data_IF_359964623905
#
_entry.id   IF_359964623905
#
_cell.length_a   1.000
_cell.length_b   1.000
_cell.length_c   1.000
_cell.angle_alpha   90.00
_cell.angle_beta   90.00
_cell.angle_gamma   90.00
#
_symmetry.space_group_name_H-M   'P 1'
#
loop_
_entity.id
_entity.type
_entity.pdbx_description
1 polymer ?
#
# COMPACT_ATOMS: atom_id res chain seq x y z
N UNK A 1 3.73 -15.30 -21.29
CA UNK A 1 2.69 -15.43 -20.16
C UNK A 1 2.63 -13.93 -19.48
N UNK A 2 2.94 -12.74 -20.27
CA UNK A 2 3.14 -11.28 -19.91
C UNK A 2 1.69 -10.34 -20.03
N UNK A 3 0.41 -10.77 -20.59
CA UNK A 3 -0.38 -9.91 -21.02
C UNK A 3 -1.39 -10.48 -20.52
N UNK A 4 -1.54 -10.99 -19.25
CA UNK A 4 -2.59 -11.66 -18.17
C UNK A 4 -3.25 -10.12 -17.28
N UNK A 5 -4.51 -9.94 -16.93
CA UNK A 5 -4.26 -9.01 -16.52
C UNK A 5 -4.50 -9.04 -14.66
N UNK A 6 -3.99 -8.32 -13.88
CA UNK A 6 -3.41 -8.93 -12.72
C UNK A 6 -3.83 -9.19 -12.56
N UNK A 7 -5.05 -9.44 -12.03
CA UNK A 7 -6.43 -9.67 -11.54
C UNK A 7 -6.46 -11.08 -11.79
N UNK A 8 -6.33 -11.51 -13.07
CA UNK A 8 -5.95 -12.97 -13.23
C UNK A 8 -4.94 -13.46 -12.91
N UNK A 9 -3.98 -12.75 -12.59
CA UNK A 9 -2.51 -13.46 -12.25
C UNK A 9 -2.59 -14.14 -10.70
N UNK A 10 -3.12 -12.70 -9.74
CA UNK A 10 -3.75 -13.36 -8.60
C UNK A 10 -4.58 -14.54 -8.38
N UNK A 11 -5.68 -14.59 -8.96
CA UNK A 11 -6.63 -15.43 -9.62
C UNK A 11 -5.81 -17.15 -9.12
N UNK A 12 -4.84 -17.13 -10.44
CA UNK A 12 -4.36 -18.23 -10.24
C UNK A 12 -3.24 -18.43 -9.55
N UNK A 13 -2.40 -17.51 -9.15
CA UNK A 13 -1.66 -17.44 -8.05
C UNK A 13 -2.09 -18.18 -6.93
N UNK A 14 -3.30 -17.53 -6.43
CA UNK A 14 -4.28 -17.92 -5.37
C UNK A 14 -5.21 -19.52 -5.06
N UNK A 15 -4.98 -19.82 -6.80
CA UNK A 15 -5.75 -21.08 -7.40
C UNK A 15 -5.61 -22.31 -6.59
N UNK A 16 -4.38 -22.77 -5.88
CA UNK A 16 -4.52 -23.60 -5.02
C UNK A 16 -4.51 -23.67 -3.87
N UNK A 17 -4.89 -22.48 -2.94
CA UNK A 17 -5.34 -22.14 -1.49
C UNK A 17 -6.95 -22.56 -1.98
N UNK A 18 -7.49 -21.91 -3.05
CA UNK A 18 -8.85 -22.04 -3.40
C UNK A 18 -9.32 -23.61 -3.44
N UNK A 19 -8.81 -24.40 -4.95
CA UNK A 19 -8.99 -25.39 -5.37
C UNK A 19 -8.77 -26.79 -3.90
N UNK A 20 -7.78 -26.78 -3.60
CA UNK A 20 -7.53 -27.54 -2.49
C UNK A 20 -8.34 -28.41 -1.93
N UNK A 21 -9.01 -27.23 -0.66
CA UNK A 21 -10.27 -27.78 0.26
C UNK A 21 -10.98 -28.64 -0.17
N UNK A 22 -11.84 -28.73 -1.61
CA UNK A 22 -12.45 -29.05 -2.24
C UNK A 22 -12.11 -30.65 -2.64
N UNK A 23 -11.06 -30.15 -3.00
CA UNK A 23 -10.16 -31.78 -3.71
C UNK A 23 -10.25 -32.69 -2.80
N UNK A 24 -9.43 -31.89 -1.47
CA UNK A 24 -9.45 -32.85 -0.77
C UNK A 24 -10.47 -33.58 -0.09
N UNK A 25 -11.41 -32.96 0.16
CA UNK A 25 -13.06 -33.56 0.60
C UNK A 25 -13.81 -34.38 -0.35
N UNK A 26 -13.06 -34.15 -1.45
CA UNK A 26 -13.76 -35.49 -2.77
C UNK A 26 -12.60 -36.14 -2.72
N UNK A 27 -11.52 -36.40 -2.36
CA UNK A 27 -10.40 -37.48 -2.31
C UNK A 27 -10.28 -38.22 -0.91
N UNK A 28 -10.81 -37.47 -0.04
CA UNK A 28 -10.97 -38.13 1.32
C UNK A 28 -12.71 -39.48 1.43
N UNK A 29 -13.69 -38.75 0.47
CA UNK A 29 -14.73 -39.16 0.47
C UNK A 29 -14.84 -40.34 -0.69
N UNK A 30 -13.87 -40.49 -1.62
CA UNK A 30 -13.93 -41.72 -2.25
C UNK A 30 -12.84 -42.44 -1.40
N UNK A 31 -11.62 -42.35 -0.70
CA UNK A 31 -11.20 -43.11 -0.44
C UNK A 31 -11.57 -43.53 0.72
N UNK A 32 -13.06 -43.38 1.76
CA UNK A 32 -13.44 -43.66 2.47
C UNK A 32 -14.53 -44.32 1.90
N UNK A 33 -15.02 -43.85 1.01
CA UNK A 33 -15.86 -44.99 0.26
C UNK A 33 -15.10 -46.67 -0.57
N UNK A 34 -14.15 -46.39 -1.13
CA UNK A 34 -13.19 -47.44 -1.62
C UNK A 34 -12.66 -48.78 -0.17
N UNK A 35 -12.94 -48.12 1.16
CA UNK A 35 -12.20 -49.01 2.20
C UNK A 35 -13.04 -49.47 2.97
N UNK A 36 -14.77 -48.72 3.12
CA UNK A 36 -15.47 -48.82 4.28
C UNK A 36 -16.86 -49.11 3.43
N UNK A 37 -16.58 -49.04 2.23
CA UNK A 37 -18.19 -49.62 1.44
C UNK A 37 -19.76 -48.34 1.80
N UNK A 38 -19.27 -47.39 2.03
CA UNK A 38 -20.02 -46.20 2.40
C UNK A 38 -20.13 -44.95 1.63
N UNK A 39 -21.54 -45.38 1.11
CA UNK A 39 -21.73 -44.72 -0.27
C UNK A 39 -22.47 -43.40 -0.11
N UNK A 40 -22.02 -42.47 0.21
CA UNK A 40 -22.71 -41.00 0.29
C UNK A 40 -23.27 -40.52 -0.43
N UNK A 41 -24.30 -40.45 -0.45
CA UNK A 41 -25.45 -38.93 -1.54
C UNK A 41 -24.86 -38.04 -1.79
N UNK A 42 -24.78 -38.13 -3.16
CA UNK A 42 -24.05 -37.09 -4.22
C UNK A 42 -24.18 -35.44 -3.84
N UNK A 43 -25.53 -35.34 -3.03
CA UNK A 43 -26.35 -33.71 -2.52
C UNK A 43 -25.11 -34.05 -1.05
N UNK A 44 -25.17 -34.26 -0.11
CA UNK A 44 -24.02 -35.06 0.79
C UNK A 44 -22.63 -34.23 0.23
N UNK A 45 -21.95 -35.05 -0.98
CA UNK A 45 -20.43 -34.67 -1.04
C UNK A 45 -20.70 -33.17 -1.77
N UNK A 46 -21.54 -32.90 -2.64
CA UNK A 46 -21.45 -31.58 -3.40
C UNK A 46 -21.71 -30.57 -2.14
N UNK A 47 -22.31 -30.77 -1.04
CA UNK A 47 -22.63 -29.81 0.46
C UNK A 47 -21.04 -29.63 1.13
N UNK A 48 -20.89 -31.19 1.08
CA UNK A 48 -18.90 -30.97 1.91
C UNK A 48 -18.35 -30.47 1.29
N UNK A 49 -18.16 -30.10 -0.06
CA UNK A 49 -17.39 -29.38 -0.76
C UNK A 49 -17.03 -27.91 -1.05
N UNK A 50 -18.41 -27.42 -0.88
CA UNK A 50 -18.97 -26.46 -0.79
C UNK A 50 -18.57 -25.77 0.30
N UNK A 51 -18.72 -26.24 1.35
CA UNK A 51 -18.33 -26.08 2.93
C UNK A 51 -17.08 -26.47 3.18
N UNK A 52 -16.30 -27.04 2.22
CA UNK A 52 -15.18 -27.20 2.61
C UNK A 52 -14.37 -25.61 2.60
N UNK A 53 -14.62 -24.87 1.52
CA UNK A 53 -13.60 -23.72 1.56
C UNK A 53 -14.11 -22.81 2.61
N UNK A 54 -15.37 -21.94 2.94
CA UNK A 54 -15.35 -21.44 4.74
C UNK A 54 -14.92 -21.81 5.74
N UNK A 55 -15.17 -23.38 5.58
CA UNK A 55 -14.43 -24.20 7.09
C UNK A 55 -13.08 -23.96 6.39
N UNK A 56 -12.45 -24.14 5.53
CA UNK A 56 -10.18 -23.89 5.39
C UNK A 56 -10.17 -22.67 5.76
N UNK A 57 -10.83 -21.47 5.13
CA UNK A 57 -10.80 -19.99 5.26
C UNK A 57 -10.85 -20.10 6.68
N UNK A 58 -11.76 -20.49 7.66
CA UNK A 58 -11.77 -20.00 9.41
C UNK A 58 -10.75 -20.46 10.29
N UNK A 59 -10.58 -22.06 9.47
CA UNK A 59 -9.74 -22.46 10.36
C UNK A 59 -8.08 -22.04 9.43
N UNK A 60 -7.50 -21.24 8.42
CA UNK A 60 -6.47 -20.37 8.37
C UNK A 60 -6.33 -19.35 9.40
N UNK A 61 -7.62 -18.42 9.31
CA UNK A 61 -7.92 -17.23 10.24
C UNK A 61 -7.92 -17.68 11.52
N UNK A 62 -8.26 -18.70 12.15
CA UNK A 62 -8.11 -19.12 13.80
C UNK A 62 -6.17 -19.79 13.89
N UNK A 63 -6.07 -20.50 12.67
CA UNK A 63 -4.86 -20.58 13.06
C UNK A 63 -3.85 -19.67 13.56
N UNK A 64 -3.81 -18.68 12.70
CA UNK A 64 -3.10 -17.39 12.20
C UNK A 64 -3.39 -16.33 13.50
N UNK A 65 -4.72 -16.41 13.95
CA UNK A 65 -5.10 -15.20 15.34
C UNK A 65 -4.54 -16.27 16.88
N UNK A 66 -4.44 -17.60 16.83
CA UNK A 66 -3.67 -18.31 17.96
C UNK A 66 -2.32 -18.39 17.60
N UNK A 67 -1.66 -18.41 16.61
CA UNK A 67 -0.02 -18.11 16.19
C UNK A 67 0.41 -16.73 16.56
N UNK A 68 -0.43 -16.07 17.09
CA UNK A 68 -0.20 -13.97 16.83
C UNK A 68 -0.19 -14.53 18.56
N UNK A 69 -1.29 -14.58 19.17
CA UNK A 69 -1.46 -15.08 20.31
C UNK A 69 -0.40 -15.35 21.12
N UNK A 70 -0.13 -16.61 20.86
CA UNK A 70 0.82 -17.41 21.15
C UNK A 70 2.49 -16.92 21.70
N UNK A 71 2.79 -16.39 20.08
CA UNK A 71 4.01 -14.89 20.30
C UNK A 71 4.18 -13.98 20.86
N UNK A 72 2.78 -12.96 20.58
CA UNK A 72 2.97 -12.05 21.47
C UNK A 72 2.83 -12.94 23.28
N UNK A 73 2.58 -13.40 23.45
CA UNK A 73 2.82 -14.34 24.94
C UNK A 73 3.93 -14.50 25.20
N UNK A 74 5.00 -15.33 24.18
CA UNK A 74 6.41 -15.60 24.18
C UNK A 74 7.39 -14.61 24.47
N UNK A 75 6.49 -13.70 23.96
CA UNK A 75 7.26 -12.10 23.66
C UNK A 75 7.28 -10.52 24.82
N UNK A 76 6.11 -11.29 25.87
CA UNK A 76 5.49 -10.16 26.83
C UNK A 76 5.00 -9.15 26.01
N UNK A 77 4.14 -9.27 24.77
CA UNK A 77 3.74 -7.79 23.84
C UNK A 77 2.56 -8.00 24.18
N UNK A 78 1.92 -6.34 23.73
CA UNK A 78 0.50 -6.90 24.08
C UNK A 78 -0.07 -6.05 23.10
N UNK A 79 -1.37 -6.84 22.64
CA UNK A 79 -2.50 -6.88 21.24
C UNK A 79 -2.48 -5.49 20.98
N UNK A 80 -2.59 -4.55 20.23
CA UNK A 80 -2.97 -3.53 20.32
C UNK A 80 -4.58 -3.67 19.75
N UNK A 81 -5.75 -2.86 20.33
CA UNK A 81 -7.36 -3.01 20.30
C UNK A 81 -7.68 -3.40 19.07
N UNK A 82 -8.76 -4.11 18.71
CA UNK A 82 -9.16 -4.34 17.43
C UNK A 82 -10.53 -3.37 17.38
N UNK A 83 -10.33 -3.18 16.13
CA UNK A 83 -11.93 -2.12 15.23
C UNK A 83 -12.69 -3.40 14.96
N UNK A 84 -14.02 -3.11 15.29
CA UNK A 84 -15.04 -4.01 15.98
C UNK A 84 -15.72 -3.40 14.34
N UNK A 85 -15.80 -4.63 13.14
CA UNK A 85 -16.53 -5.06 12.48
C UNK A 85 -17.69 -5.91 12.78
N UNK A 86 -19.11 -5.39 12.45
CA UNK A 86 -20.44 -6.19 12.67
C UNK A 86 -20.28 -7.54 12.14
N UNK A 87 -19.70 -7.25 11.05
CA UNK A 87 -19.74 -8.50 9.62
C UNK A 87 -18.42 -8.89 10.04
N UNK A 88 -18.51 -10.77 9.35
CA UNK A 88 -17.36 -11.43 9.11
C UNK A 88 -16.63 -11.05 8.25
N UNK A 89 -15.15 -11.37 8.61
CA UNK A 89 -13.97 -10.70 7.67
C UNK A 89 -13.59 -9.08 7.72
N UNK A 90 -14.27 -8.21 8.27
CA UNK A 90 -13.73 -6.86 8.34
C UNK A 90 -14.79 -6.27 6.73
N UNK A 91 -15.64 -6.64 6.28
CA UNK A 91 -16.49 -6.84 5.27
C UNK A 91 -17.09 -5.13 5.12
N UNK A 92 -17.85 -4.49 6.59
CA UNK A 92 -18.36 -3.29 6.58
C UNK A 92 -17.21 -2.41 6.46
N UNK A 93 -16.04 -2.49 7.27
CA UNK A 93 -15.09 -1.79 7.22
C UNK A 93 -14.67 -1.46 6.15
N UNK A 94 -14.38 -2.28 5.06
CA UNK A 94 -13.98 -2.51 3.32
C UNK A 94 -15.07 -1.36 2.59
N UNK A 95 -16.25 -1.83 2.79
CA UNK A 95 -17.87 -1.19 2.10
C UNK A 95 -17.39 0.26 2.68
N UNK A 96 -17.27 0.73 3.78
CA UNK A 96 -17.37 1.89 4.34
C UNK A 96 -15.99 2.86 3.48
N UNK A 97 -14.98 2.10 4.23
CA UNK A 97 -14.06 2.48 3.13
C UNK A 97 -13.83 3.08 1.86
N UNK A 98 -14.35 2.38 1.15
CA UNK A 98 -14.23 2.19 -0.62
C UNK A 98 -15.37 3.27 -0.58
N UNK A 99 -16.43 3.39 0.19
CA UNK A 99 -17.47 4.16 0.07
C UNK A 99 -16.84 6.18 0.33
N UNK A 100 -16.06 5.41 1.57
CA UNK A 100 -15.61 7.15 1.50
C UNK A 100 -14.34 7.27 0.50
N UNK A 101 -13.81 6.42 0.24
CA UNK A 101 -12.24 6.84 -0.84
C UNK A 101 -13.29 7.23 -1.96
N UNK A 102 -14.56 6.85 -2.55
CA UNK A 102 -15.10 7.50 -3.62
C UNK A 102 -15.99 9.15 -3.29
N UNK A 103 -15.89 9.36 -1.89
CA UNK A 103 -17.00 10.87 -2.07
C UNK A 103 -15.72 11.65 -0.96
N UNK A 104 -15.01 11.00 -0.35
CA UNK A 104 -13.73 11.96 0.65
C UNK A 104 -12.34 11.71 0.54
N UNK A 105 -11.44 12.10 1.14
CA UNK A 105 -10.18 12.28 1.42
C UNK A 105 -9.75 10.64 1.93
N UNK A 106 -8.53 9.61 1.70
CA UNK A 106 -8.29 8.90 2.50
C UNK A 106 -7.81 8.90 3.78
N UNK A 107 -8.50 8.66 4.85
CA UNK A 107 -8.28 9.51 6.27
C UNK A 107 -9.09 10.05 6.72
N UNK A 108 -9.97 10.59 6.41
CA UNK A 108 -11.21 11.23 6.66
C UNK A 108 -12.22 9.84 7.78
N UNK A 109 -12.14 10.27 8.87
CA UNK A 109 -12.77 9.56 10.06
C UNK A 109 -11.56 8.95 10.97
N UNK A 110 -10.52 8.80 10.28
CA UNK A 110 -9.23 8.51 11.29
C UNK A 110 -9.34 8.75 12.80
N UNK A 111 -9.43 10.00 12.92
CA UNK A 111 -9.29 10.69 14.20
C UNK A 111 -9.98 10.19 15.10
N UNK A 112 -12.11 10.25 14.46
CA UNK A 112 -12.96 9.69 15.20
C UNK A 112 -12.32 8.31 15.72
N UNK A 113 -12.18 7.23 14.77
CA UNK A 113 -11.93 5.77 15.11
C UNK A 113 -10.46 5.88 16.18
N UNK A 114 -9.82 6.62 16.47
CA UNK A 114 -8.90 6.91 17.40
C UNK A 114 -9.48 7.12 18.69
N UNK A 115 -10.61 7.83 18.78
CA UNK A 115 -10.92 8.39 19.72
C UNK A 115 -12.35 7.41 20.44
N UNK A 116 -12.54 6.79 19.51
CA UNK A 116 -13.67 5.63 19.90
C UNK A 116 -12.51 3.99 20.49
N UNK A 117 -11.82 4.04 19.64
CA UNK A 117 -10.75 2.73 20.07
C UNK A 117 -9.45 3.82 21.83
N UNK A 118 -9.95 4.62 21.93
CA UNK A 118 -9.03 5.57 22.87
C UNK A 118 -6.84 5.23 22.19
N UNK A 119 -7.27 4.99 21.67
CA UNK A 119 -5.35 4.57 20.92
C UNK A 119 -5.27 4.88 19.44
N UNK A 120 -4.15 5.42 19.02
CA UNK A 120 -3.71 5.99 17.93
C UNK A 120 -2.76 4.89 17.07
N UNK A 121 -2.71 3.61 17.58
CA UNK A 121 -2.66 2.27 17.28
C UNK A 121 -4.07 1.19 17.57
N UNK A 122 -4.12 0.85 16.60
CA UNK A 122 -4.96 -0.57 16.58
C UNK A 122 -5.01 -1.23 14.88
N UNK A 123 -5.72 -2.53 15.21
CA UNK A 123 -5.77 -3.54 14.01
C UNK A 123 -7.26 -3.50 13.89
N UNK A 124 -6.93 -3.34 12.04
CA UNK A 124 -8.48 -3.30 11.41
C UNK A 124 -8.15 -5.16 10.31
N UNK A 125 -9.16 -5.70 10.44
CA UNK A 125 -9.42 -6.41 9.89
C UNK A 125 -9.99 -6.39 8.44
N UNK A 126 -9.35 -6.91 7.40
CA UNK A 126 -9.71 -6.21 5.74
C UNK A 126 -9.65 -7.91 5.19
N UNK A 127 -10.61 -8.48 4.35
CA UNK A 127 -10.68 -9.59 3.74
C UNK A 127 -9.98 -10.77 4.71
N UNK A 128 -10.22 -10.68 5.83
CA UNK A 128 -9.60 -11.81 6.44
C UNK A 128 -8.29 -11.60 7.23
N UNK A 129 -7.44 -10.55 6.68
CA UNK A 129 -5.95 -10.38 7.03
C UNK A 129 -6.19 -9.17 8.29
N UNK A 130 -5.11 -9.42 8.96
CA UNK A 130 -4.78 -8.38 9.81
C UNK A 130 -4.30 -7.69 9.46
N UNK A 131 -4.14 -6.05 9.76
CA UNK A 131 -3.46 -4.74 9.32
C UNK A 131 -3.44 -3.75 10.71
N UNK A 132 -2.40 -3.79 11.08
CA UNK A 132 -1.99 -2.90 11.72
C UNK A 132 -2.02 -1.47 11.50
N UNK A 133 -2.41 -0.34 12.40
CA UNK A 133 -2.24 1.23 11.85
C UNK A 133 -2.06 2.00 12.82
N UNK A 134 -0.57 2.61 12.80
CA UNK A 134 0.21 3.25 14.28
C UNK A 134 0.04 4.63 13.71
N UNK A 135 -0.42 5.94 14.02
CA UNK A 135 -0.46 6.84 14.50
C UNK A 135 0.89 7.65 15.74
N UNK A 136 1.24 6.46 16.24
CA UNK A 136 2.02 6.89 17.90
C UNK A 136 3.51 7.47 17.27
N UNK A 137 4.01 8.24 18.08
CA UNK A 137 5.74 8.95 17.55
C UNK A 137 6.59 7.53 17.61
N UNK A 138 6.24 7.10 18.80
CA UNK A 138 7.04 6.19 19.15
C UNK A 138 7.55 4.68 18.16
N UNK A 139 6.04 4.58 17.55
CA UNK A 139 6.31 3.28 16.50
C UNK A 139 6.46 3.88 15.70
N UNK A 140 5.91 4.61 15.44
CA UNK A 140 6.66 5.55 14.16
C UNK A 140 8.40 5.72 13.66
N UNK A 141 8.95 6.09 15.06
CA UNK A 141 10.48 6.19 15.29
C UNK A 141 10.64 4.70 14.90
N UNK A 142 10.59 3.71 15.88
CA UNK A 142 10.59 2.48 15.58
C UNK A 142 10.45 2.00 13.91
N UNK A 143 10.06 2.23 13.34
CA UNK A 143 9.78 1.73 12.00
C UNK A 143 10.40 2.18 10.96
N UNK A 144 10.55 3.61 11.23
CA UNK A 144 11.49 4.51 10.30
C UNK A 144 12.82 4.68 10.68
N UNK A 145 13.30 4.66 11.75
CA UNK A 145 14.46 5.09 12.28
C UNK A 145 15.28 3.99 13.13
N UNK A 146 14.70 3.77 14.20
CA UNK A 146 15.84 2.47 15.17
C UNK A 146 15.92 1.38 15.06
N UNK A 147 14.44 0.88 14.05
CA UNK A 147 14.17 -0.77 14.02
C UNK A 147 14.59 -1.32 12.38
N UNK A 148 14.55 0.20 11.61
CA UNK A 148 14.40 -0.10 9.83
C UNK A 148 14.85 -1.39 9.43
N UNK A 149 16.01 -1.61 9.85
CA UNK A 149 16.37 -3.29 8.94
C UNK A 149 15.26 -4.90 9.59
N UNK A 150 14.45 -4.17 10.55
CA UNK A 150 13.31 -5.30 10.95
C UNK A 150 11.97 -5.01 10.50
N UNK A 151 11.90 -4.09 9.48
CA UNK A 151 10.64 -3.74 8.40
C UNK A 151 10.70 -3.65 7.22
N UNK A 152 10.28 -4.40 6.59
CA UNK A 152 10.25 -4.40 5.15
C UNK A 152 9.06 -3.87 4.45
N UNK A 153 8.99 -3.03 3.49
CA UNK A 153 7.72 -3.07 2.79
C UNK A 153 6.98 -3.45 2.00
N UNK A 154 7.37 -4.97 1.78
CA UNK A 154 6.65 -6.01 1.45
C UNK A 154 6.08 -6.31 0.11
N UNK A 155 6.00 -7.52 -0.71
CA UNK A 155 5.47 -7.47 -1.98
C UNK A 155 4.17 -6.39 -2.17
N UNK A 156 3.44 -6.12 -1.66
CA UNK A 156 2.30 -5.35 -1.73
C UNK A 156 2.85 -4.18 -2.69
N UNK A 157 3.30 -3.48 -2.12
CA UNK A 157 4.47 -2.20 -1.99
C UNK A 157 5.29 -2.18 -3.40
N UNK A 158 5.98 -3.11 -3.58
CA UNK A 158 6.68 -3.55 -4.58
C UNK A 158 6.15 -3.67 -5.61
N UNK A 159 4.82 -4.49 -5.50
CA UNK A 159 3.76 -4.28 -7.06
C UNK A 159 3.20 -3.28 -7.52
N UNK A 160 2.81 -2.67 -6.47
CA UNK A 160 2.75 -1.21 -6.42
C UNK A 160 2.96 -0.34 -7.66
N UNK A 161 4.81 0.09 -6.97
CA UNK A 161 5.53 0.81 -7.76
C UNK A 161 6.07 0.25 -9.29
N UNK A 162 6.16 -0.89 -9.04
CA UNK A 162 7.29 -1.66 -10.19
C UNK A 162 6.27 -1.27 -11.17
N UNK A 163 5.41 -1.02 -11.48
CA UNK A 163 5.38 -0.45 -13.48
C UNK A 163 5.60 0.25 -13.49
N UNK A 164 5.80 1.40 -12.82
CA UNK A 164 6.28 2.89 -13.10
C UNK A 164 7.75 3.22 -12.88
N UNK A 165 7.87 2.36 -11.67
CA UNK A 165 9.46 2.52 -10.96
C UNK A 165 10.41 2.20 -10.65
N UNK A 166 10.45 0.42 -11.22
CA UNK A 166 11.16 -0.69 -11.23
C UNK A 166 11.41 -0.54 -10.00
N UNK A 167 12.28 -1.69 -9.99
CA UNK A 167 13.15 -1.66 -8.58
C UNK A 167 14.02 -0.69 -7.99
N UNK A 168 13.36 0.38 -8.08
CA UNK A 168 13.92 1.49 -7.69
C UNK A 168 13.86 2.02 -6.09
N UNK A 169 14.34 2.94 -5.85
CA UNK A 169 14.62 2.96 -4.01
C UNK A 169 13.23 3.38 -3.24
N UNK A 170 11.91 3.48 -4.11
CA UNK A 170 10.74 3.24 -3.53
C UNK A 170 10.22 1.66 -3.43
N UNK A 171 10.74 0.67 -3.85
CA UNK A 171 10.70 -0.42 -4.46
C UNK A 171 10.87 -1.19 -3.81
N UNK A 172 12.30 -1.18 -3.61
CA UNK A 172 13.47 -2.19 -3.33
C UNK A 172 13.68 -2.16 -1.55
N UNK A 173 13.71 -3.21 -1.05
CA UNK A 173 14.40 -3.42 0.35
C UNK A 173 15.67 -3.62 0.88
N UNK A 174 15.79 -3.77 2.07
CA UNK A 174 17.03 -4.19 2.54
C UNK A 174 18.69 -3.55 1.46
N UNK A 175 19.75 -4.23 1.43
CA UNK A 175 20.73 -4.06 0.97
C UNK A 175 20.27 -3.27 -0.88
N UNK A 176 19.78 -3.66 -1.31
CA UNK A 176 19.44 -3.16 -2.78
C UNK A 176 19.17 -1.77 -2.49
N UNK A 177 18.28 -1.30 -1.20
CA UNK A 177 17.58 -0.32 -1.07
C UNK A 177 18.43 0.63 -0.38
N UNK A 178 19.94 -0.09 0.12
CA UNK A 178 21.00 1.17 0.54
C UNK A 178 22.36 1.35 -0.60
N UNK A 179 22.31 0.29 -1.23
CA UNK A 179 22.97 0.54 -2.47
C UNK A 179 22.30 1.93 -3.46
N UNK A 180 20.44 1.46 -4.04
CA UNK A 180 19.92 2.91 -4.87
C UNK A 180 20.31 4.23 -3.79
N UNK A 181 20.19 3.96 -2.77
CA UNK A 181 19.98 5.32 -1.55
C UNK A 181 21.19 6.04 -1.75
N UNK A 182 22.69 4.71 -1.50
CA UNK A 182 23.96 5.49 -1.85
C UNK A 182 24.66 6.04 -3.35
N UNK A 183 23.90 5.60 -4.21
CA UNK A 183 23.69 6.17 -5.63
C UNK A 183 23.28 7.44 -5.80
N UNK A 184 22.35 7.69 -5.13
CA UNK A 184 20.92 8.59 -5.09
C UNK A 184 21.66 9.92 -4.31
N UNK A 185 22.16 9.82 -3.28
CA UNK A 185 22.20 10.69 -2.10
C UNK A 185 23.30 11.94 -2.49
N UNK A 186 24.45 11.99 -3.26
CA UNK A 186 25.36 12.47 -4.00
C UNK A 186 24.77 13.57 -4.74
N UNK A 187 23.43 13.20 -5.31
CA UNK A 187 22.92 14.15 -6.39
C UNK A 187 22.13 15.46 -5.56
N UNK A 188 21.58 14.98 -4.30
CA UNK A 188 20.97 16.03 -3.17
C UNK A 188 21.99 16.70 -2.35
N UNK A 189 23.50 16.46 -2.41
CA UNK A 189 24.29 17.38 -1.76
C UNK A 189 24.01 18.81 -1.94
N UNK A 190 24.65 19.22 -1.07
CA UNK A 190 24.84 20.91 -1.28
C UNK A 190 24.98 21.84 -1.66
N UNK A 191 26.56 21.42 -2.75
CA UNK A 191 27.00 22.05 -3.54
C UNK A 191 26.41 21.76 -5.01
N UNK A 192 24.81 21.50 -5.26
CA UNK A 192 24.14 22.03 -6.15
C UNK A 192 23.14 22.70 -5.77
N UNK A 193 23.14 23.20 -4.76
CA UNK A 193 22.00 24.49 -4.85
C UNK A 193 21.96 25.42 -6.13
N UNK A 194 22.55 25.64 -6.31
CA UNK A 194 23.05 26.54 -7.65
C UNK A 194 21.17 26.82 -8.42
N UNK A 195 20.44 26.36 -8.21
CA UNK A 195 18.92 26.16 -9.04
C UNK A 195 17.73 27.41 -8.35
N UNK A 196 18.20 28.15 -7.18
CA UNK A 196 17.66 28.97 -6.78
C UNK A 196 16.62 30.04 -7.61
N UNK A 197 17.92 30.66 -8.68
CA UNK A 197 17.83 31.04 -10.13
C UNK A 197 16.58 30.61 -11.05
N UNK A 198 16.63 29.28 -11.21
CA UNK A 198 15.51 28.93 -12.06
C UNK A 198 14.25 28.87 -11.31
N UNK A 199 14.46 28.29 -9.81
CA UNK A 199 12.62 28.37 -8.94
C UNK A 199 12.53 29.46 -9.27
N UNK A 200 13.11 30.60 -8.92
CA UNK A 200 12.69 32.32 -9.34
C UNK A 200 12.27 32.13 -10.38
N UNK A 201 12.77 32.51 -11.71
CA UNK A 201 12.41 32.67 -12.93
C UNK A 201 10.62 31.94 -13.43
N UNK A 202 10.97 30.87 -13.13
CA UNK A 202 9.81 29.63 -13.31
C UNK A 202 8.48 30.27 -12.55
N UNK A 203 8.84 30.84 -10.79
CA UNK A 203 7.37 31.30 -10.24
C UNK A 203 7.36 32.50 -10.88
N UNK A 204 7.86 33.50 -11.76
CA UNK A 204 7.95 34.91 -11.62
C UNK A 204 7.24 34.65 -12.98
N UNK A 205 7.33 33.50 -13.88
CA UNK A 205 6.72 33.46 -14.78
C UNK A 205 4.79 32.55 -14.45
N UNK A 206 5.26 31.79 -13.88
CA UNK A 206 3.90 31.34 -13.04
C UNK A 206 3.15 32.48 -12.36
N UNK A 207 3.45 33.13 -12.11
CA UNK A 207 2.99 34.61 -11.42
C UNK A 207 2.40 35.20 -12.44
N UNK A 208 3.72 35.58 -13.19
CA UNK A 208 2.77 36.61 -14.73
C UNK A 208 1.71 36.07 -14.92
N UNK A 209 1.60 34.55 -15.34
CA UNK A 209 0.26 33.52 -15.57
C UNK A 209 -0.53 33.86 -14.70
N UNK A 210 -0.50 33.82 -13.31
CA UNK A 210 -1.39 34.10 -12.62
C UNK A 210 -2.44 36.10 -13.17
N UNK A 211 -1.78 36.87 -12.71
CA UNK A 211 -1.55 38.02 -12.80
C UNK A 211 -2.73 38.21 -14.29
N UNK A 212 -2.11 37.96 -15.14
CA UNK A 212 -2.78 38.22 -16.58
C UNK A 212 -4.22 37.39 -16.84
N UNK A 213 -4.25 36.24 -15.85
CA UNK A 213 -5.69 35.76 -16.39
C UNK A 213 -6.68 36.16 -14.92
N UNK A 214 -6.26 36.55 -13.85
CA UNK A 214 -6.82 37.32 -12.79
C UNK A 214 -7.29 38.47 -13.32
N UNK A 215 -6.41 39.43 -14.49
CA UNK A 215 -7.07 40.45 -15.40
C UNK A 215 -8.07 40.15 -15.94
N UNK A 216 -7.81 39.54 -17.11
CA UNK A 216 -8.91 39.17 -17.94
C UNK A 216 -10.24 38.67 -17.36
N UNK A 217 -10.36 38.41 -15.94
CA UNK A 217 -11.19 38.49 -15.15
C UNK A 217 -12.23 36.21 -14.89
N UNK A 218 -11.61 35.98 -15.29
CA UNK A 218 -11.15 34.47 -15.41
C UNK A 218 -10.86 34.11 -13.73
N UNK A 219 -11.15 32.88 -13.53
CA UNK A 219 -11.47 32.54 -12.07
C UNK A 219 -9.98 31.58 -12.67
N UNK A 220 -9.16 31.46 -11.43
CA UNK A 220 -7.58 30.69 -11.21
C UNK A 220 -7.51 29.12 -10.52
N UNK A 221 -7.49 28.11 -11.17
CA UNK A 221 -7.05 26.99 -10.53
C UNK A 221 -5.69 26.96 -9.51
N UNK A 222 -5.93 27.04 -8.39
CA UNK A 222 -4.05 26.86 -8.13
C UNK A 222 -3.62 25.55 -7.85
N UNK A 223 -4.40 24.72 -7.79
CA UNK A 223 -4.21 23.61 -7.75
C UNK A 223 -3.23 23.17 -9.03
N UNK A 224 -3.90 23.27 -10.25
CA UNK A 224 -3.56 23.05 -11.78
C UNK A 224 -2.37 23.54 -11.82
N UNK A 225 -2.50 25.03 -11.49
CA UNK A 225 -1.26 26.06 -11.86
C UNK A 225 -0.18 25.60 -11.26
N UNK A 226 -0.58 25.23 -9.53
CA UNK A 226 0.88 25.18 -8.81
C UNK A 226 1.75 23.91 -9.30
N UNK A 227 1.14 22.59 -9.75
CA UNK A 227 1.12 21.35 -10.10
C UNK A 227 1.75 21.87 -11.80
N UNK A 228 1.73 22.46 -12.52
CA UNK A 228 2.15 23.17 -13.85
C UNK A 228 3.34 23.71 -13.48
N UNK A 229 3.66 24.43 -12.45
CA UNK A 229 4.93 25.91 -11.90
C UNK A 229 5.72 24.66 -11.65
N UNK A 230 5.55 23.27 -10.21
CA UNK A 230 6.03 22.37 -9.69
C UNK A 230 6.74 21.31 -10.70
N UNK A 231 5.91 21.07 -12.07
CA UNK A 231 6.51 20.04 -13.08
C UNK A 231 7.68 21.11 -14.28
N UNK A 232 6.51 22.25 -14.17
CA UNK A 232 8.24 23.25 -14.96
C UNK A 232 9.76 23.58 -14.42
N UNK A 233 9.54 23.30 -12.77
CA UNK A 233 10.88 23.27 -12.22
C UNK A 233 11.63 21.95 -12.14
N UNK A 234 10.72 20.83 -11.76
CA UNK A 234 11.26 19.75 -11.67
C UNK A 234 11.64 19.05 -13.08
N UNK A 235 11.32 19.56 -14.36
CA UNK A 235 11.79 19.38 -15.66
C UNK A 235 12.76 19.49 -15.82
N UNK A 236 13.66 20.49 -14.95
CA UNK A 236 15.19 20.34 -15.35
C UNK A 236 15.66 19.75 -14.03
N UNK A 237 15.05 19.48 -12.52
CA UNK A 237 15.79 18.35 -11.72
C UNK A 237 15.25 16.73 -12.52
N UNK A 238 15.69 17.18 -13.63
CA UNK A 238 15.85 15.97 -14.52
C UNK A 238 17.03 15.00 -14.63
N UNK A 239 17.93 15.45 -12.70
CA UNK A 239 18.76 14.72 -12.03
C UNK A 239 17.64 13.38 -11.35
N UNK A 240 16.88 13.98 -10.78
CA UNK A 240 15.58 12.60 -10.35
C UNK A 240 14.97 11.95 -11.21
N UNK A 241 14.49 12.67 -12.72
CA UNK A 241 14.50 11.67 -13.60
C UNK A 241 15.79 10.78 -14.18
N UNK A 242 16.62 11.42 -14.53
CA UNK A 242 18.39 10.98 -14.87
C UNK A 242 18.80 9.45 -13.49
N UNK A 243 18.38 10.23 -12.43
CA UNK A 243 18.57 8.78 -10.93
C UNK A 243 17.51 7.77 -11.39
N UNK A 244 16.23 8.36 -11.60
CA UNK A 244 15.36 7.07 -12.06
C UNK A 244 15.41 6.25 -13.38
N UNK A 245 16.15 6.95 -14.42
CA UNK A 245 16.35 6.34 -15.59
C UNK A 245 18.32 5.90 -15.64
N UNK A 246 18.61 5.97 -14.79
CA UNK A 246 20.16 5.77 -15.02
C UNK A 246 20.58 3.97 -14.32
N UNK A 247 19.21 4.23 -13.24
CA UNK A 247 19.34 3.04 -12.95
C UNK A 247 18.85 1.49 -13.62
N UNK A 248 17.76 2.28 -14.36
CA UNK A 248 16.58 1.49 -15.36
C UNK A 248 16.86 1.88 -16.72
N UNK A 249 17.35 0.84 -17.68
CA UNK A 249 16.97 2.05 -19.29
C UNK A 249 15.36 1.14 -19.48
N UNK A 250 14.75 2.45 -19.44
CA UNK A 250 13.84 2.96 -19.49
C UNK A 250 13.96 4.25 -21.27
N UNK A 251 14.35 4.08 -22.51
CA UNK A 251 13.78 4.75 -23.52
C UNK A 251 12.55 5.04 -23.99
N UNK A 252 11.73 5.29 -23.03
CA UNK A 252 10.30 5.26 -23.86
C UNK A 252 10.06 7.02 -23.34
N UNK A 253 10.56 7.74 -22.42
CA UNK A 253 10.13 9.25 -22.41
C UNK A 253 10.34 10.25 -22.56
N UNK A 254 11.52 9.74 -24.28
CA UNK A 254 12.03 10.98 -25.06
C UNK A 254 11.23 11.05 -26.31
N UNK A 255 10.11 10.15 -26.53
CA UNK A 255 9.50 10.31 -27.79
C UNK A 255 7.74 11.10 -27.49
N UNK A 256 7.19 11.34 -26.23
CA UNK A 256 6.02 11.72 -25.89
C UNK A 256 6.23 13.39 -25.62
N UNK A 257 6.97 14.37 -26.83
CA UNK A 257 6.91 15.58 -26.48
C UNK A 257 5.47 16.36 -26.99
N UNK A 258 4.49 15.28 -27.84
CA UNK A 258 3.37 16.01 -28.64
C UNK A 258 1.86 15.19 -27.60
N UNK A 259 1.05 15.88 -26.92
CA UNK A 259 -0.23 15.21 -26.59
C UNK A 259 -0.30 14.25 -25.38
N UNK A 260 -0.50 14.60 -24.26
CA UNK A 260 -0.57 14.08 -22.99
C UNK A 260 -2.14 14.31 -23.20
N UNK A 261 -2.87 13.06 -23.16
CA UNK A 261 -4.42 13.17 -23.18
C UNK A 261 -5.41 13.56 -21.80
N UNK A 262 -6.52 14.13 -21.94
CA UNK A 262 -6.70 14.20 -20.83
C UNK A 262 -6.98 13.24 -19.48
N UNK A 263 -6.78 12.07 -20.12
CA UNK A 263 -6.91 10.89 -19.00
C UNK A 263 -6.17 10.56 -18.24
N UNK A 264 -4.75 10.46 -18.42
CA UNK A 264 -3.58 10.60 -17.54
C UNK A 264 -3.37 11.75 -16.79
N UNK A 265 -3.63 12.99 -16.98
CA UNK A 265 -3.62 13.85 -15.97
C UNK A 265 -4.79 13.90 -14.52
N UNK A 266 -5.45 12.68 -14.41
CA UNK A 266 -6.01 12.28 -13.15
C UNK A 266 -5.05 11.82 -12.59
N UNK A 267 -4.51 10.57 -13.12
CA UNK A 267 -3.87 9.94 -12.25
C UNK A 267 -2.38 10.15 -11.77
N UNK A 268 -1.91 11.85 -12.00
CA UNK A 268 -0.94 12.53 -11.33
C UNK A 268 -1.50 13.39 -10.17
N UNK A 269 -2.49 13.95 -10.37
CA UNK A 269 -3.40 14.42 -9.70
C UNK A 269 -3.61 13.40 -8.75
N UNK A 270 -3.75 12.17 -8.11
CA UNK A 270 -4.35 11.16 -7.20
C UNK A 270 -3.02 10.93 -6.86
N UNK A 271 -1.71 10.91 -6.93
CA UNK A 271 -0.70 10.69 -6.23
C UNK A 271 0.25 11.51 -5.62
N UNK A 272 -0.16 12.88 -5.84
CA UNK A 272 0.46 14.43 -4.54
C UNK A 272 -0.23 14.32 -2.64
N UNK A 273 -1.59 13.50 -2.77
CA UNK A 273 -1.88 13.04 -1.54
C UNK A 273 -0.99 11.78 -1.17
N UNK A 274 -0.79 10.87 -1.56
CA UNK A 274 -0.16 9.87 -1.25
C UNK A 274 1.50 10.02 -1.23
N UNK A 275 1.81 10.72 -1.30
CA UNK A 275 3.69 11.64 -1.27
C UNK A 275 3.16 12.52 -0.10
N UNK A 276 1.95 13.32 0.23
CA UNK A 276 1.73 14.06 1.08
C UNK A 276 1.22 13.27 2.35
N UNK A 277 1.20 12.19 2.58
CA UNK A 277 0.72 11.61 3.37
C UNK A 277 2.06 10.46 4.05
N UNK A 278 3.26 10.40 3.23
CA UNK A 278 4.41 10.08 4.01
C UNK A 278 5.33 11.42 4.45
N UNK A 279 4.50 12.81 4.31
CA UNK A 279 5.50 13.66 5.08
C UNK A 279 4.40 14.78 6.13
N UNK A 280 3.28 14.62 6.18
CA UNK A 280 2.56 15.22 7.06
C UNK A 280 2.51 14.38 8.36
N UNK A 281 3.19 15.34 9.27
CA UNK A 281 3.76 14.89 11.04
C UNK A 281 2.51 14.49 12.03
N UNK A 282 1.36 14.00 11.25
CA UNK A 282 -0.15 13.77 12.41
C UNK A 282 -0.64 12.34 11.98
N UNK A 283 -0.43 11.91 10.46
CA UNK A 283 -1.01 10.65 10.25
C UNK A 283 -0.22 9.74 9.15
N UNK A 284 0.26 8.71 9.58
CA UNK A 284 1.14 8.24 8.80
C UNK A 284 -0.07 6.75 8.79
N UNK A 285 -0.64 6.94 7.56
CA UNK A 285 -1.74 5.16 7.52
C UNK A 285 -0.35 4.25 6.72
N UNK A 286 0.35 3.35 7.14
CA UNK A 286 0.97 2.19 6.98
C UNK A 286 -0.18 0.94 7.05
N UNK A 287 -0.61 0.47 5.99
CA UNK A 287 -1.16 -0.62 5.54
C UNK A 287 -0.12 -1.51 5.33
N UNK A 288 0.33 -2.01 6.52
CA UNK A 288 1.40 -3.81 6.72
C UNK A 288 0.91 -4.46 6.06
N UNK A 289 1.20 -5.53 4.88
CA UNK A 289 0.69 -6.50 4.14
C UNK A 289 1.30 -7.23 4.90
N UNK A 290 0.88 -8.70 5.21
CA UNK A 290 0.70 -10.04 6.05
C UNK A 290 1.98 -9.64 7.37
N UNK A 291 1.53 -10.39 8.86
CA UNK A 291 2.42 -9.78 9.76
C UNK A 291 3.61 -10.52 9.51
N UNK A 292 4.11 -9.98 9.44
CA UNK A 292 6.00 -10.73 9.71
C UNK A 292 6.04 -9.85 10.48
N UNK A 293 5.57 -10.61 11.91
CA UNK A 293 6.17 -10.50 13.19
C UNK A 293 6.16 -8.92 13.84
N UNK A 294 5.75 -8.56 14.29
CA UNK A 294 5.97 -7.42 15.29
C UNK A 294 5.83 -7.46 16.48
N UNK A 295 7.14 -7.08 17.23
CA UNK A 295 6.75 -7.15 19.01
C UNK A 295 7.29 -6.33 19.65
N UNK A 296 6.80 -5.36 19.99
CA UNK A 296 7.04 -4.23 20.62
C UNK A 296 7.10 -4.70 22.24
N UNK A 297 8.22 -4.31 22.42
CA UNK A 297 8.92 -4.65 23.69
C UNK A 297 8.51 -3.45 24.93
N UNK A 298 7.75 -3.73 25.59
CA UNK A 298 7.66 -2.87 26.62
C UNK A 298 9.08 -1.59 27.05
N UNK A 299 8.71 -0.48 26.35
CA UNK A 299 9.77 0.57 27.15
C UNK A 299 8.89 1.02 27.64
N UNK A 300 8.69 0.93 29.08
CA UNK A 300 8.22 1.59 30.29
C UNK A 300 9.73 1.88 31.14
N UNK A 301 10.06 3.03 30.88
CA UNK A 301 11.33 3.56 31.80
C UNK A 301 11.66 4.52 31.95
#
# INVERSE_FOLDING_TARGET
MNDLPPGLLYLIQSSPRILSPPALTYGIARFVGANYGIYISTWWLVLAMVMSLPVALMCSVLREEVSIRLEASKRGAVLPPRFRDPYPGGTQGLVSGLRQFKKGYPGDGFDEICEELGSYTFNRRILFENRIITAEPEHIKAILATQFDDFEKGPEIRHLFYPLLGTGVFAADGELWKFHRSMTRPFFSRDRISHFDNFDRHAEDAIRQFKNRLHEGHPVDFQVRFFSFLSSVNAWLAVLNDILVAGLGFSVYARLGHGIPLRQRRWLALWWPSVSLLCNHRSLLFALGRPSFFAFRNCLH
#
